data_IF_812005499469
#
_entry.id   IF_812005499469
#
_cell.length_a   1.000
_cell.length_b   1.000
_cell.length_c   1.000
_cell.angle_alpha   90.00
_cell.angle_beta   90.00
_cell.angle_gamma   90.00
#
_symmetry.space_group_name_H-M   'P 1'
#
loop_
_entity.id
_entity.type
_entity.pdbx_description
1 polymer ?
#
# COMPACT_ATOMS: atom_id res chain seq x y z
N UNK A 1 -22.87 -11.10 -20.10
CA UNK A 1 -22.11 -11.59 -18.72
C UNK A 1 -22.20 -10.78 -17.86
N UNK A 2 -21.94 -9.36 -17.68
CA UNK A 2 -22.23 -8.29 -16.62
C UNK A 2 -23.45 -8.35 -16.54
N UNK A 3 -24.51 -8.47 -17.18
CA UNK A 3 -25.66 -8.49 -16.32
C UNK A 3 -26.22 -9.23 -15.08
N UNK A 4 -25.87 -11.16 -15.64
CA UNK A 4 -25.89 -11.90 -14.41
C UNK A 4 -24.71 -12.01 -13.38
N UNK A 5 -23.60 -10.90 -13.01
CA UNK A 5 -22.59 -10.70 -11.99
C UNK A 5 -23.67 -9.98 -11.31
N UNK A 6 -24.53 -8.65 -12.02
CA UNK A 6 -24.80 -7.73 -11.07
C UNK A 6 -26.45 -8.39 -10.12
N UNK A 7 -26.72 -9.59 -10.81
CA UNK A 7 -27.98 -9.99 -10.19
C UNK A 7 -27.74 -10.93 -8.92
N UNK A 8 -26.30 -11.84 -9.13
CA UNK A 8 -25.95 -12.71 -8.15
C UNK A 8 -25.06 -11.51 -7.32
N UNK A 9 -24.29 -10.53 -7.37
CA UNK A 9 -24.04 -9.87 -6.47
C UNK A 9 -24.50 -9.45 -5.12
N UNK A 10 -25.81 -9.02 -5.18
CA UNK A 10 -26.76 -8.83 -3.95
C UNK A 10 -26.51 -10.44 -3.16
N UNK A 11 -27.16 -11.35 -4.24
CA UNK A 11 -27.03 -12.65 -3.40
C UNK A 11 -26.31 -13.30 -2.49
N UNK A 12 -24.66 -12.99 -2.98
CA UNK A 12 -23.24 -13.40 -2.53
C UNK A 12 -23.04 -12.15 -1.05
N UNK A 13 -23.61 -11.26 -1.39
CA UNK A 13 -23.42 -10.33 -0.53
C UNK A 13 -24.53 -10.50 1.04
N UNK A 14 -25.48 -10.75 0.40
CA UNK A 14 -26.59 -10.92 1.62
C UNK A 14 -26.58 -12.63 2.41
N UNK A 15 -26.00 -13.37 2.10
CA UNK A 15 -25.02 -14.71 2.35
C UNK A 15 -24.48 -14.72 4.14
N UNK A 16 -23.97 -13.15 4.58
CA UNK A 16 -23.23 -13.22 5.61
C UNK A 16 -22.18 -13.94 6.06
N UNK A 17 -21.56 -14.19 4.77
CA UNK A 17 -20.21 -15.17 5.25
C UNK A 17 -19.83 -15.39 6.68
N UNK A 18 -19.50 -16.24 7.73
CA UNK A 18 -18.57 -15.91 8.73
C UNK A 18 -16.80 -15.44 8.31
N UNK A 19 -16.88 -16.23 6.88
CA UNK A 19 -15.66 -15.64 6.24
C UNK A 19 -15.54 -14.01 5.17
N UNK A 20 -14.22 -13.42 5.95
CA UNK A 20 -14.46 -12.28 4.52
C UNK A 20 -14.21 -13.32 3.13
N UNK A 21 -14.85 -12.92 2.22
CA UNK A 21 -14.10 -13.03 0.92
C UNK A 21 -13.27 -12.19 0.10
N UNK A 22 -12.64 -12.76 -0.30
CA UNK A 22 -11.77 -11.63 -1.35
C UNK A 22 -11.64 -12.21 -2.99
N UNK A 23 -11.85 -11.01 -3.18
CA UNK A 23 -11.91 -11.24 -4.78
C UNK A 23 -10.80 -10.08 -5.90
N UNK A 24 -10.39 -10.55 -7.05
CA UNK A 24 -9.84 -10.00 -8.01
C UNK A 24 -10.22 -10.09 -9.38
N UNK A 25 -10.61 -8.87 -10.11
CA UNK A 25 -10.82 -8.59 -11.19
C UNK A 25 -10.19 -8.39 -12.18
N UNK A 26 -9.96 -8.76 -12.87
CA UNK A 26 -9.13 -8.13 -14.63
C UNK A 26 -9.58 -6.84 -15.36
N UNK A 27 -8.86 -6.12 -16.18
CA UNK A 27 -9.52 -5.17 -17.03
C UNK A 27 -10.28 -6.46 -18.22
N UNK A 28 -11.48 -6.03 -18.88
CA UNK A 28 -12.51 -6.84 -20.44
C UNK A 28 -11.00 -7.14 -21.09
N UNK A 29 -11.53 -8.51 -21.61
CA UNK A 29 -10.07 -9.09 -22.63
C UNK A 29 -11.27 -9.82 -23.54
N UNK A 30 -10.56 -9.07 -24.65
CA UNK A 30 -10.72 -10.50 -26.08
C UNK A 30 -10.59 -11.91 -25.66
N UNK A 31 -11.26 -12.97 -26.51
CA UNK A 31 -10.56 -14.81 -26.18
C UNK A 31 -9.13 -15.04 -26.09
N UNK A 32 -8.40 -13.96 -26.89
CA UNK A 32 -7.35 -14.70 -27.30
C UNK A 32 -6.60 -13.87 -25.87
N UNK A 33 -6.94 -12.56 -24.97
CA UNK A 33 -6.42 -12.28 -23.81
C UNK A 33 -6.36 -12.93 -22.58
N UNK A 34 -7.32 -14.20 -22.13
CA UNK A 34 -7.73 -14.52 -21.15
C UNK A 34 -6.61 -14.90 -20.56
N UNK A 35 -5.34 -15.35 -20.66
CA UNK A 35 -4.41 -15.68 -19.60
C UNK A 35 -3.47 -14.66 -19.48
N UNK A 36 -3.81 -13.39 -20.17
CA UNK A 36 -3.44 -12.14 -19.42
C UNK A 36 -4.62 -11.48 -17.86
N UNK A 37 -5.73 -11.92 -19.29
CA UNK A 37 -6.66 -11.41 -17.97
C UNK A 37 -6.59 -12.26 -16.46
N UNK A 38 -6.68 -13.82 -16.62
CA UNK A 38 -6.41 -14.37 -15.20
C UNK A 38 -4.90 -14.00 -14.91
N UNK A 39 -4.23 -13.62 -15.07
CA UNK A 39 -2.96 -13.15 -14.56
C UNK A 39 -3.39 -11.76 -13.62
N UNK A 40 -3.63 -10.69 -14.39
CA UNK A 40 -4.48 -9.70 -13.98
C UNK A 40 -5.14 -9.88 -12.24
N UNK A 41 -6.26 -11.12 -12.72
CA UNK A 41 -7.38 -10.81 -12.15
C UNK A 41 -6.50 -11.79 -10.70
N UNK A 42 -5.19 -12.81 -10.64
CA UNK A 42 -4.39 -13.09 -9.90
C UNK A 42 -3.89 -11.83 -8.89
N UNK A 43 -3.28 -10.89 -9.35
CA UNK A 43 -2.50 -9.84 -8.99
C UNK A 43 -3.93 -8.88 -7.87
N UNK A 44 -4.76 -8.49 -8.65
CA UNK A 44 -6.07 -8.39 -7.84
C UNK A 44 -6.24 -8.78 -6.72
N UNK A 45 -6.47 -10.21 -6.47
CA UNK A 45 -6.72 -10.93 -5.66
C UNK A 45 -5.88 -11.10 -4.54
N UNK A 46 -4.46 -10.76 -4.95
CA UNK A 46 -2.93 -10.78 -4.40
C UNK A 46 -3.28 -9.48 -3.74
N UNK A 47 -3.37 -8.34 -4.07
CA UNK A 47 -3.58 -7.00 -3.11
C UNK A 47 -5.04 -7.07 -2.53
N UNK A 48 -5.93 -7.34 -2.97
CA UNK A 48 -7.32 -7.84 -2.02
C UNK A 48 -6.80 -8.90 -0.65
N UNK A 49 -5.93 -9.80 -0.87
CA UNK A 49 -5.65 -10.33 0.61
C UNK A 49 -5.05 -9.77 1.11
N UNK A 50 -4.19 -8.74 0.83
CA UNK A 50 -3.23 -7.88 1.70
C UNK A 50 -3.82 -6.60 2.14
N UNK A 51 -4.79 -6.32 2.19
CA UNK A 51 -5.39 -4.64 2.72
C UNK A 51 -6.26 -5.26 4.10
N UNK A 52 -6.11 -4.17 4.54
CA UNK A 52 -6.75 -4.63 6.15
C UNK A 52 -7.94 -4.88 6.30
N UNK A 53 -8.31 -5.26 7.31
CA UNK A 53 -9.61 -5.82 7.73
C UNK A 53 -10.44 -4.88 7.71
N UNK A 54 -11.56 -4.58 7.27
CA UNK A 54 -12.41 -3.52 6.82
C UNK A 54 -12.46 -2.99 5.28
N UNK A 55 -11.18 -3.24 4.64
CA UNK A 55 -11.09 -2.82 3.17
C UNK A 55 -11.91 -3.44 2.15
N UNK A 56 -12.49 -2.77 0.23
CA UNK A 56 -12.87 -3.10 -0.40
C UNK A 56 -12.73 -5.02 -0.28
N UNK A 57 -13.35 -6.21 -0.38
CA UNK A 57 -13.27 -7.21 -0.74
C UNK A 57 -13.10 -7.52 -2.04
N UNK A 58 -13.35 -6.59 -3.32
CA UNK A 58 -12.99 -6.94 -4.36
C UNK A 58 -11.83 -5.66 -4.76
N UNK A 59 -10.92 -6.18 -6.01
CA UNK A 59 -9.98 -5.50 -6.11
C UNK A 59 -9.70 -5.45 -7.54
N UNK A 60 -9.99 -4.50 -8.20
CA UNK A 60 -10.03 -4.51 -9.91
C UNK A 60 -8.77 -4.02 -10.30
N UNK A 61 -8.09 -4.73 -11.73
CA UNK A 61 -6.80 -3.98 -11.97
C UNK A 61 -6.56 -3.15 -12.45
N UNK A 62 -7.58 -2.13 -12.64
CA UNK A 62 -7.62 -0.67 -12.48
C UNK A 62 -7.39 -0.03 -11.40
N UNK A 63 -7.60 -0.59 -10.48
CA UNK A 63 -7.35 -0.10 -9.02
C UNK A 63 -5.75 0.21 -8.41
N UNK A 64 -5.39 -1.04 -9.04
CA UNK A 64 -3.90 -1.23 -8.91
C UNK A 64 -3.07 -0.62 -9.53
N UNK A 65 -1.88 0.19 -9.28
CA UNK A 65 -0.81 1.19 -10.67
C UNK A 65 0.36 1.09 -9.67
N UNK A 66 0.91 1.23 -10.26
CA UNK A 66 2.75 1.70 -9.80
C UNK A 66 3.50 0.51 -9.09
N UNK A 67 3.82 0.82 -8.13
CA UNK A 67 5.22 -0.09 -7.08
C UNK A 67 3.79 -1.49 -6.45
N UNK A 68 2.29 -0.53 -6.24
CA UNK A 68 1.40 -1.46 -5.28
C UNK A 68 0.85 -2.56 -6.15
N UNK A 69 0.94 -2.69 -7.56
CA UNK A 69 0.91 -3.82 -8.31
C UNK A 69 1.67 -4.81 -8.10
N UNK A 70 3.11 -4.69 -8.37
CA UNK A 70 3.62 -5.02 -8.69
C UNK A 70 4.04 -5.72 -7.53
N UNK A 71 4.23 -5.35 -6.15
CA UNK A 71 4.19 -6.08 -5.07
C UNK A 71 2.83 -7.00 -4.74
N UNK A 72 2.02 -7.22 -5.79
CA UNK A 72 1.06 -8.09 -5.08
C UNK A 72 1.85 -9.37 -5.40
N UNK A 73 2.57 -9.35 -6.61
CA UNK A 73 2.76 -10.52 -6.76
C UNK A 73 3.83 -10.75 -6.08
N UNK A 74 4.64 -10.21 -4.83
CA UNK A 74 5.44 -10.66 -4.10
C UNK A 74 4.73 -11.54 -3.11
N UNK A 75 5.51 -12.55 -2.67
CA UNK A 75 4.78 -12.96 -1.77
C UNK A 75 4.63 -12.84 -0.08
N UNK A 76 3.86 -12.35 0.55
CA UNK A 76 3.30 -11.35 2.10
C UNK A 76 4.44 -12.05 3.21
N UNK A 77 5.35 -12.78 3.09
CA UNK A 77 6.43 -13.06 4.03
C UNK A 77 7.60 -12.44 3.49
N UNK A 78 7.63 -12.41 2.35
CA UNK A 78 8.94 -11.18 1.33
C UNK A 78 8.20 -9.87 1.99
N UNK A 79 7.56 -9.66 1.66
CA UNK A 79 7.13 -8.05 1.95
C UNK A 79 7.18 -7.88 3.12
N UNK A 80 7.08 -8.88 4.18
CA UNK A 80 7.18 -8.30 5.70
C UNK A 80 8.53 -8.71 6.35
N UNK A 81 9.38 -9.14 5.20
CA UNK A 81 10.59 -9.07 6.15
C UNK A 81 11.63 -7.82 5.48
N UNK A 82 11.09 -7.49 3.79
CA UNK A 82 11.25 -6.18 3.73
C UNK A 82 10.83 -4.85 4.19
N UNK A 83 9.63 -4.79 4.73
CA UNK A 83 8.93 -4.39 5.43
C UNK A 83 9.93 -4.03 6.60
N UNK A 84 10.13 -5.11 7.84
CA UNK A 84 10.85 -4.53 8.90
C UNK A 84 12.35 -4.75 8.97
N UNK A 85 13.08 -4.85 7.63
CA UNK A 85 14.28 -4.21 7.34
C UNK A 85 14.42 -2.93 6.98
N UNK A 86 13.19 -2.28 6.30
CA UNK A 86 13.33 -0.62 6.04
C UNK A 86 12.60 0.11 7.01
N UNK A 87 11.84 -0.42 7.56
CA UNK A 87 10.86 0.23 8.63
C UNK A 87 10.80 0.10 9.88
N UNK A 88 11.29 -1.62 10.49
CA UNK A 88 12.04 -1.24 11.82
C UNK A 88 12.61 -0.57 12.56
N UNK A 89 13.90 0.26 12.38
CA UNK A 89 14.49 0.94 12.71
C UNK A 89 13.44 1.93 13.40
N UNK A 90 12.50 2.62 12.62
CA UNK A 90 11.61 3.46 13.16
C UNK A 90 10.43 3.02 14.21
N UNK A 91 9.70 1.87 13.99
CA UNK A 91 9.51 0.86 14.70
C UNK A 91 9.87 0.66 15.68
N UNK A 92 10.95 0.48 16.23
CA UNK A 92 11.71 0.54 17.25
C UNK A 92 11.96 1.71 18.27
N UNK A 93 11.91 2.76 17.58
CA UNK A 93 12.30 4.22 18.39
C UNK A 93 10.99 4.42 19.39
N UNK A 94 10.03 3.38 19.61
CA UNK A 94 9.38 3.92 20.49
C UNK A 94 7.73 3.67 20.43
N UNK A 95 7.20 3.21 21.02
CA UNK A 95 5.14 3.42 21.05
C UNK A 95 4.68 4.56 20.77
N UNK A 96 5.69 5.44 21.24
CA UNK A 96 4.74 7.11 20.98
C UNK A 96 6.03 8.02 19.33
N UNK A 97 7.28 7.37 19.27
CA UNK A 97 7.78 8.33 17.94
C UNK A 97 7.53 7.12 16.67
N UNK A 98 7.78 6.09 16.81
CA UNK A 98 7.57 5.30 15.97
C UNK A 98 6.04 5.25 14.85
N UNK A 99 4.98 5.33 15.44
CA UNK A 99 3.86 5.77 14.90
C UNK A 99 4.38 7.06 13.75
N UNK A 100 4.40 8.19 15.09
CA UNK A 100 4.80 9.05 14.96
C UNK A 100 5.19 9.69 13.59
N UNK A 101 6.89 8.83 13.37
CA UNK A 101 7.95 9.06 12.47
C UNK A 101 7.38 8.10 11.07
N UNK A 102 6.36 7.17 11.37
CA UNK A 102 5.74 7.08 9.99
C UNK A 102 4.74 7.87 9.70
N UNK A 103 3.83 8.33 10.13
CA UNK A 103 2.92 9.06 9.74
C UNK A 103 3.78 10.55 8.79
N UNK A 104 4.97 11.02 9.81
CA UNK A 104 5.22 11.75 9.00
C UNK A 104 6.19 11.53 7.80
N UNK A 105 6.86 10.63 7.46
CA UNK A 105 7.36 9.23 6.76
C UNK A 105 6.12 9.80 5.23
N UNK A 106 4.69 9.04 5.65
CA UNK A 106 3.82 9.27 4.75
C UNK A 106 3.46 10.37 4.31
N UNK A 107 3.42 11.45 5.05
CA UNK A 107 3.03 11.98 4.48
C UNK A 107 4.00 12.87 3.98
N UNK A 108 5.44 13.08 4.09
CA UNK A 108 6.46 13.79 3.07
C UNK A 108 6.69 12.95 1.77
N UNK A 109 6.47 11.74 1.96
CA UNK A 109 7.17 11.00 0.73
C UNK A 109 5.23 11.54 -0.63
N UNK A 110 3.91 11.52 0.57
CA UNK A 110 3.13 11.86 -0.51
C UNK A 110 2.47 13.74 -1.35
N UNK A 111 3.64 14.15 -0.46
CA UNK A 111 3.72 15.47 -0.62
C UNK A 111 5.11 15.81 -1.33
N UNK A 112 5.55 14.71 -2.05
CA UNK A 112 6.63 14.47 -3.41
C UNK A 112 8.44 15.51 -1.98
N UNK A 113 8.36 15.55 -1.12
CA UNK A 113 9.57 15.69 0.13
C UNK A 113 9.18 17.19 0.06
N UNK A 114 8.46 17.75 0.27
CA UNK A 114 7.93 18.86 0.57
C UNK A 114 7.74 19.14 1.06
N UNK A 115 8.79 19.79 2.25
CA UNK A 115 8.69 20.25 3.50
C UNK A 115 7.64 21.24 3.95
N UNK A 116 7.01 22.03 3.31
CA UNK A 116 5.89 23.07 3.58
C UNK A 116 4.49 22.41 3.55
N UNK A 117 4.38 21.62 2.36
CA UNK A 117 3.11 20.94 2.10
C UNK A 117 2.84 19.91 3.32
N UNK A 118 4.09 19.15 3.50
CA UNK A 118 4.33 18.17 4.98
C UNK A 118 3.57 19.25 5.84
N UNK A 119 4.10 19.87 6.51
CA UNK A 119 3.66 20.40 7.50
C UNK A 119 2.52 20.87 7.87
N UNK A 120 2.23 21.66 6.71
CA UNK A 120 0.78 22.06 6.51
C UNK A 120 -0.43 20.64 6.31
N UNK A 121 -0.08 19.76 5.94
CA UNK A 121 -1.05 18.32 6.19
C UNK A 121 -0.81 17.86 7.79
N UNK A 122 0.05 17.82 8.10
CA UNK A 122 0.34 17.47 9.50
C UNK A 122 0.08 18.31 10.49
N UNK A 123 -0.25 19.53 10.34
CA UNK A 123 -0.62 20.56 11.08
C UNK A 123 0.84 21.10 12.35
N UNK A 124 1.75 20.93 11.62
CA UNK A 124 3.48 21.16 12.32
C UNK A 124 4.09 22.22 11.81
N UNK A 125 4.58 22.69 12.43
CA UNK A 125 5.79 23.65 12.11
C UNK A 125 6.68 23.06 11.47
N UNK A 126 6.93 23.71 10.07
CA UNK A 126 8.28 23.10 9.34
C UNK A 126 9.14 22.52 9.74
N UNK A 127 10.32 23.90 10.89
CA UNK A 127 11.19 23.02 11.82
C UNK A 127 11.11 21.87 12.34
N UNK A 128 9.80 21.06 12.83
CA UNK A 128 9.59 20.16 13.29
C UNK A 128 9.61 18.79 12.34
N UNK A 129 8.79 19.29 11.14
CA UNK A 129 9.09 18.26 9.78
C UNK A 129 10.44 18.26 9.66
N UNK A 130 11.35 18.89 9.11
CA UNK A 130 12.90 18.71 9.55
C UNK A 130 13.60 17.94 10.36
N UNK A 131 12.89 18.62 11.78
CA UNK A 131 13.84 17.37 12.47
C UNK A 131 13.12 16.10 12.44
N UNK A 132 12.43 16.20 12.35
CA UNK A 132 11.56 14.41 12.30
C UNK A 132 12.11 13.71 10.95
N UNK A 133 12.17 14.26 9.82
CA UNK A 133 12.91 13.91 8.88
C UNK A 133 14.59 13.22 8.74
N UNK A 134 15.01 14.29 9.10
CA UNK A 134 16.55 14.04 9.87
C UNK A 134 16.20 12.95 10.77
N UNK A 135 15.37 12.62 11.51
CA UNK A 135 15.94 11.71 12.75
C UNK A 135 15.55 10.38 11.59
N UNK A 136 14.40 9.98 10.77
CA UNK A 136 13.94 9.06 10.02
C UNK A 136 15.07 8.86 9.33
N UNK A 137 15.82 9.40 8.37
CA UNK A 137 17.18 9.22 7.94
C UNK A 137 18.29 8.90 8.76
N UNK A 138 18.38 9.28 9.90
CA UNK A 138 19.51 9.26 10.88
C UNK A 138 19.22 7.43 11.46
N UNK A 139 17.72 6.74 11.78
CA UNK A 139 17.00 5.21 12.53
C UNK A 139 17.40 4.82 11.23
N UNK A 140 17.20 4.78 9.99
CA UNK A 140 17.18 4.29 8.54
C UNK A 140 18.34 4.28 7.61
N UNK A 141 19.13 5.23 8.37
CA UNK A 141 20.69 4.65 7.12
C UNK A 141 19.92 5.60 5.96
N UNK A 142 18.71 6.31 5.66
CA UNK A 142 18.68 6.75 4.27
C UNK A 142 18.17 7.77 4.02
N UNK A 143 18.89 8.65 3.23
CA UNK A 143 18.92 9.63 3.00
C UNK A 143 17.64 10.08 1.77
N UNK A 144 16.60 10.45 2.31
CA UNK A 144 15.51 11.03 2.03
C UNK A 144 15.50 12.48 0.40
N UNK A 145 16.63 13.16 0.06
CA UNK A 145 17.10 13.54 -0.93
C UNK A 145 17.46 12.66 -2.72
N UNK A 146 18.10 11.18 -1.87
CA UNK A 146 18.06 10.15 -2.98
C UNK A 146 17.03 9.39 -3.27
N UNK A 147 16.96 9.30 -4.78
CA UNK A 147 15.23 8.73 -5.18
C UNK A 147 15.44 7.10 -4.88
N UNK A 148 16.75 6.32 -4.78
CA UNK A 148 16.40 5.07 -4.20
C UNK A 148 16.45 4.80 -2.63
N UNK A 149 16.46 5.44 -1.85
CA UNK A 149 15.75 5.62 -0.59
C UNK A 149 14.30 6.10 -0.49
N UNK A 150 14.48 7.22 -1.06
CA UNK A 150 12.18 7.40 -1.42
C UNK A 150 11.80 6.57 -1.37
N UNK A 151 12.18 5.44 -3.35
CA UNK A 151 11.64 4.68 -3.40
C UNK A 151 11.68 3.21 -2.17
N UNK A 152 12.85 2.89 -1.47
CA UNK A 152 12.59 2.12 -0.76
C UNK A 152 11.53 2.02 0.28
N UNK A 153 11.76 3.42 0.90
CA UNK A 153 10.88 3.70 2.25
C UNK A 153 9.34 3.83 1.42
N UNK A 154 9.12 4.22 0.64
CA UNK A 154 7.87 4.57 -0.16
C UNK A 154 7.62 2.68 -0.44
N UNK A 155 8.17 1.84 -1.39
CA UNK A 155 7.84 0.47 -0.99
C UNK A 155 7.53 -0.10 0.18
N UNK A 156 8.05 -0.16 1.31
CA UNK A 156 8.55 -0.66 2.62
C UNK A 156 6.83 -0.04 3.50
N UNK A 157 6.56 1.47 2.92
CA UNK A 157 4.65 1.63 3.50
C UNK A 157 4.06 0.75 2.82
N UNK A 158 4.32 0.38 1.68
CA UNK A 158 3.00 -0.36 0.67
C UNK A 158 3.27 -2.25 1.08
N UNK A 159 4.25 -2.56 1.49
CA UNK A 159 4.23 -3.68 2.02
C UNK A 159 3.53 -4.46 3.39
#
# INVERSE_FOLDING_TARGET
MGERLREVWPLIRDCRPRSAWRAGVSAPVAAAGLDSALTQARYALAAARSSVPGSTPVVVQGELDGVALLLAGVPSDVRAVYRETVLGPLLAAGPKSGPMLLDTLRAFLSHDCSWARTAEALHIHVNTVHYRVQRIELLTGRDLSRLDNRLDLRTALLC
#
